data_IF_837153298800
#
_entry.id   IF_837153298800
#
_cell.length_a   1.000
_cell.length_b   1.000
_cell.length_c   1.000
_cell.angle_alpha   90.00
_cell.angle_beta   90.00
_cell.angle_gamma   90.00
#
_symmetry.space_group_name_H-M   'P 1'
#
loop_
_entity.id
_entity.type
_entity.pdbx_description
1 polymer ?
#
# COMPACT_ATOMS: atom_id res chain seq x y z
N UNK A 1 -65.43 -23.12 -27.37
CA UNK A 1 -64.34 -23.51 -26.25
C UNK A 1 -62.87 -22.85 -25.95
N UNK A 2 -62.11 -22.02 -25.33
CA UNK A 2 -61.13 -20.74 -25.64
C UNK A 2 -60.04 -21.77 -24.62
N UNK A 3 -58.91 -21.94 -24.88
CA UNK A 3 -58.13 -22.70 -23.31
C UNK A 3 -57.03 -21.59 -23.60
N UNK A 4 -57.15 -21.13 -22.46
CA UNK A 4 -55.76 -19.54 -21.88
C UNK A 4 -54.78 -21.12 -21.40
N UNK A 5 -53.53 -20.02 -22.28
CA UNK A 5 -52.32 -20.56 -22.23
C UNK A 5 -52.10 -19.61 -21.32
N UNK A 6 -51.62 -20.22 -19.23
CA UNK A 6 -50.54 -19.35 -18.57
C UNK A 6 -49.36 -19.49 -19.01
N UNK A 7 -48.56 -18.30 -19.41
CA UNK A 7 -46.89 -18.03 -19.35
C UNK A 7 -46.73 -18.11 -17.90
N UNK A 8 -46.47 -19.10 -17.13
CA UNK A 8 -45.18 -18.61 -16.14
C UNK A 8 -43.83 -18.32 -16.20
N UNK A 9 -43.87 -17.40 -15.92
CA UNK A 9 -42.61 -16.72 -16.05
C UNK A 9 -41.22 -16.92 -14.91
N UNK A 10 -40.65 -18.08 -15.38
CA UNK A 10 -39.49 -18.87 -14.46
C UNK A 10 -38.31 -17.39 -13.86
N UNK A 11 -38.25 -17.26 -12.94
CA UNK A 11 -37.49 -16.17 -12.92
C UNK A 11 -36.36 -16.82 -11.96
N UNK A 12 -35.43 -16.96 -13.01
CA UNK A 12 -34.12 -17.44 -12.80
C UNK A 12 -32.85 -17.01 -12.01
N UNK A 13 -32.84 -17.34 -10.75
CA UNK A 13 -32.03 -16.85 -9.54
C UNK A 13 -31.31 -17.75 -9.90
N UNK A 14 -29.98 -17.33 -10.58
CA UNK A 14 -29.05 -17.73 -10.55
C UNK A 14 -28.11 -18.07 -9.37
N UNK A 15 -28.26 -18.93 -8.43
CA UNK A 15 -27.25 -19.25 -7.58
C UNK A 15 -25.77 -19.38 -7.84
N UNK A 16 -25.25 -18.58 -7.82
CA UNK A 16 -23.82 -18.56 -8.15
C UNK A 16 -23.27 -19.81 -7.01
N UNK A 17 -22.92 -20.83 -8.28
CA UNK A 17 -22.78 -22.25 -7.46
C UNK A 17 -20.87 -22.11 -6.43
N UNK A 18 -21.25 -22.64 -5.65
CA UNK A 18 -19.93 -22.66 -4.62
C UNK A 18 -18.26 -22.95 -5.52
N UNK A 19 -18.37 -23.57 -6.53
CA UNK A 19 -17.35 -24.12 -7.54
C UNK A 19 -17.36 -22.81 -7.94
N UNK A 20 -18.05 -21.47 -8.74
CA UNK A 20 -17.54 -20.20 -8.86
C UNK A 20 -16.71 -19.56 -7.89
N UNK A 21 -17.40 -19.61 -6.98
CA UNK A 21 -16.50 -18.28 -5.60
C UNK A 21 -15.17 -18.94 -5.12
N UNK A 22 -15.12 -20.47 -5.43
CA UNK A 22 -13.30 -21.45 -4.96
C UNK A 22 -12.64 -20.80 -6.12
N UNK A 23 -13.00 -20.35 -7.45
CA UNK A 23 -12.07 -20.29 -8.16
C UNK A 23 -12.13 -18.60 -8.23
N UNK A 24 -13.18 -17.57 -8.02
CA UNK A 24 -12.63 -15.95 -7.73
C UNK A 24 -11.58 -16.11 -7.08
N UNK A 25 -12.07 -16.93 -5.90
CA UNK A 25 -10.65 -16.65 -4.55
C UNK A 25 -9.57 -17.39 -4.61
N UNK A 26 -9.24 -18.00 -5.56
CA UNK A 26 -8.28 -18.48 -6.10
C UNK A 26 -7.79 -17.88 -7.02
N UNK A 27 -7.98 -17.25 -7.77
CA UNK A 27 -7.67 -16.28 -8.99
C UNK A 27 -6.70 -14.83 -8.25
N UNK A 28 -7.92 -14.71 -6.67
CA UNK A 28 -6.92 -13.49 -6.12
C UNK A 28 -6.05 -13.91 -5.18
N UNK A 29 -5.76 -15.07 -4.24
CA UNK A 29 -4.76 -15.60 -3.47
C UNK A 29 -3.48 -15.56 -4.28
N UNK A 30 -3.58 -16.23 -5.90
CA UNK A 30 -2.32 -16.23 -7.04
C UNK A 30 -2.39 -14.94 -6.96
N UNK A 31 -2.99 -14.34 -7.50
CA UNK A 31 -2.62 -12.48 -7.80
C UNK A 31 -1.74 -11.88 -6.57
N UNK A 32 -2.36 -12.19 -5.64
CA UNK A 32 -1.85 -11.54 -4.29
C UNK A 32 -0.69 -12.39 -3.92
N UNK A 33 -0.45 -13.57 -4.18
CA UNK A 33 0.86 -14.14 -3.94
C UNK A 33 2.20 -13.77 -4.86
N UNK A 34 1.67 -13.63 -5.73
CA UNK A 34 2.29 -13.62 -7.42
C UNK A 34 2.87 -12.28 -7.17
N UNK A 35 2.98 -11.71 -6.43
CA UNK A 35 4.30 -10.29 -6.52
C UNK A 35 5.56 -9.55 -6.58
N UNK A 36 5.95 -10.93 -6.57
CA UNK A 36 7.67 -10.66 -6.93
C UNK A 36 7.87 -10.17 -8.69
N UNK A 37 7.54 -8.70 -8.44
CA UNK A 37 7.75 -7.88 -9.77
C UNK A 37 9.10 -8.20 -10.76
N UNK A 38 8.89 -8.49 -11.72
CA UNK A 38 10.37 -8.70 -12.50
C UNK A 38 10.81 -7.52 -13.40
N UNK A 39 11.71 -7.04 -12.96
CA UNK A 39 12.35 -5.92 -13.42
C UNK A 39 12.51 -5.70 -15.16
N UNK A 40 12.07 -5.19 -15.47
CA UNK A 40 11.64 -4.65 -16.81
C UNK A 40 12.23 -2.72 -16.96
N UNK A 41 13.51 -2.78 -17.80
CA UNK A 41 13.78 -1.95 -18.14
C UNK A 41 13.48 -1.18 -19.39
N UNK A 42 12.77 0.13 -19.30
CA UNK A 42 12.79 0.49 -20.52
C UNK A 42 12.33 1.96 -20.43
N UNK A 43 13.19 3.21 -21.01
CA UNK A 43 13.54 4.25 -21.01
C UNK A 43 12.44 4.76 -21.89
N UNK A 44 11.98 5.84 -21.14
CA UNK A 44 11.55 6.62 -22.16
C UNK A 44 11.97 8.22 -21.43
N UNK A 45 11.79 9.34 -22.75
CA UNK A 45 12.46 10.69 -22.32
C UNK A 45 11.09 11.62 -21.75
N UNK A 46 11.61 12.37 -21.34
CA UNK A 46 10.64 13.43 -20.60
C UNK A 46 10.07 14.08 -21.51
N UNK A 47 9.05 15.01 -21.42
CA UNK A 47 8.69 16.22 -21.99
C UNK A 47 8.52 17.27 -21.51
N UNK A 48 9.20 18.39 -21.60
CA UNK A 48 9.60 20.15 -20.92
C UNK A 48 8.00 20.64 -20.71
N UNK A 49 8.17 21.39 -19.56
CA UNK A 49 7.29 23.14 -20.03
C UNK A 49 5.94 22.97 -18.69
N UNK A 50 6.63 24.49 -17.81
CA UNK A 50 5.48 25.29 -17.62
C UNK A 50 5.07 25.06 -16.45
N UNK A 51 5.55 26.07 -15.36
CA UNK A 51 4.79 26.89 -14.14
C UNK A 51 4.34 27.69 -13.76
N UNK A 52 3.18 27.78 -12.78
CA UNK A 52 2.77 28.81 -12.02
C UNK A 52 2.47 28.71 -10.60
N UNK A 53 2.84 29.82 -9.19
CA UNK A 53 2.24 29.76 -8.52
C UNK A 53 0.77 30.23 -8.59
N UNK A 54 0.50 30.04 -6.82
CA UNK A 54 -0.76 30.51 -6.54
C UNK A 54 -0.99 30.37 -5.14
N UNK A 55 -0.62 30.95 -3.87
CA UNK A 55 -1.30 31.41 -2.89
C UNK A 55 -2.57 30.51 -2.01
N UNK A 56 -1.87 30.70 -1.08
CA UNK A 56 -2.40 29.77 0.44
C UNK A 56 -4.12 30.45 0.42
N UNK A 57 -5.16 30.58 1.56
CA UNK A 57 -5.38 30.86 2.60
C UNK A 57 -5.92 30.57 3.64
N UNK A 58 -5.56 30.64 5.17
CA UNK A 58 -5.74 30.85 6.33
C UNK A 58 -6.69 29.75 6.76
N UNK A 59 -6.47 29.76 8.21
CA UNK A 59 -7.11 28.92 9.37
C UNK A 59 -8.59 28.83 9.83
N UNK A 60 -9.20 28.03 10.43
CA UNK A 60 -9.86 28.04 11.01
C UNK A 60 -10.17 26.64 12.15
N UNK A 61 -10.15 27.37 13.22
CA UNK A 61 -10.20 26.22 14.28
C UNK A 61 -11.51 25.41 15.07
N UNK A 62 -11.45 24.17 15.90
CA UNK A 62 -12.04 23.26 16.14
C UNK A 62 -13.56 23.62 16.79
N UNK A 63 -15.01 23.03 16.46
CA UNK A 63 -15.68 22.67 17.30
C UNK A 63 -16.30 21.31 17.72
N UNK A 64 -16.49 20.92 18.82
CA UNK A 64 -16.60 19.79 19.70
C UNK A 64 -18.05 19.08 19.54
N UNK A 65 -18.21 18.16 19.22
CA UNK A 65 -19.26 16.98 19.67
C UNK A 65 -20.03 16.87 19.29
N UNK A 66 -20.99 15.63 18.90
CA UNK A 66 -22.51 15.28 19.28
C UNK A 66 -22.41 13.94 18.31
N UNK A 67 -23.13 12.75 18.90
CA UNK A 67 -23.55 11.34 18.29
C UNK A 67 -24.29 11.25 17.48
N UNK A 68 -24.20 9.96 16.40
CA UNK A 68 -25.40 9.42 16.29
C UNK A 68 -24.83 8.76 14.85
N UNK A 69 -25.49 7.74 14.64
CA UNK A 69 -25.30 6.34 13.57
C UNK A 69 -25.88 6.90 12.47
N UNK A 70 -25.45 6.52 11.02
CA UNK A 70 -25.99 5.78 9.73
C UNK A 70 -26.45 7.13 9.15
N UNK A 71 -25.50 7.20 8.37
CA UNK A 71 -25.45 7.69 6.62
C UNK A 71 -24.13 8.36 6.42
N UNK A 72 -22.77 8.11 6.70
CA UNK A 72 -21.54 8.39 6.46
C UNK A 72 -20.69 7.65 5.75
N UNK A 73 -20.97 7.50 4.54
CA UNK A 73 -20.07 6.69 3.28
C UNK A 73 -19.44 7.82 2.48
N UNK A 74 -19.96 8.91 2.41
CA UNK A 74 -19.74 10.04 2.05
C UNK A 74 -18.65 11.13 2.59
N UNK A 75 -19.23 11.24 3.78
CA UNK A 75 -17.94 12.29 4.49
C UNK A 75 -17.13 11.67 5.32
N UNK A 76 -16.90 10.94 5.34
CA UNK A 76 -15.18 10.39 5.43
C UNK A 76 -14.32 10.16 4.22
N UNK A 77 -14.28 10.45 3.77
CA UNK A 77 -13.31 10.53 2.11
C UNK A 77 -12.97 12.86 2.26
N UNK A 78 -13.32 13.13 2.75
CA UNK A 78 -12.66 14.20 3.35
C UNK A 78 -12.17 14.79 4.24
N UNK A 79 -12.14 13.13 5.12
CA UNK A 79 -11.18 13.76 6.48
C UNK A 79 -9.93 13.62 6.55
N UNK A 80 -9.09 14.71 6.90
CA UNK A 80 -7.57 14.82 6.57
C UNK A 80 -6.76 13.68 7.08
N UNK A 81 -6.23 13.28 6.20
CA UNK A 81 -5.45 12.06 6.24
C UNK A 81 -4.32 12.05 7.45
N UNK A 82 -4.46 11.14 8.32
CA UNK A 82 -3.56 11.53 9.75
C UNK A 82 -2.62 10.44 9.75
N UNK A 83 -2.20 9.22 9.03
CA UNK A 83 -1.23 8.36 8.95
C UNK A 83 -1.24 7.26 8.17
N UNK A 84 0.00 7.18 7.69
CA UNK A 84 0.49 5.68 7.18
C UNK A 84 0.12 4.71 7.92
N UNK A 85 -0.35 3.69 7.78
CA UNK A 85 -0.81 2.23 8.19
C UNK A 85 0.14 0.76 6.92
N UNK A 86 1.22 0.62 7.84
CA UNK A 86 1.85 -0.15 7.45
C UNK A 86 1.85 -1.76 7.36
N UNK A 87 0.98 -2.66 6.46
CA UNK A 87 0.85 -3.56 6.65
C UNK A 87 2.30 -5.20 6.96
N UNK A 88 2.03 -5.80 7.77
CA UNK A 88 2.82 -7.05 7.63
C UNK A 88 2.68 -8.12 7.08
N UNK A 89 1.25 -8.43 7.01
CA UNK A 89 0.88 -9.74 6.76
C UNK A 89 -0.66 -9.19 6.04
N UNK A 90 -1.00 -10.33 4.83
CA UNK A 90 -1.78 -10.32 4.24
C UNK A 90 -2.78 -11.64 4.79
N UNK A 91 -3.58 -11.69 4.92
CA UNK A 91 -4.46 -12.86 4.98
C UNK A 91 -5.46 -13.44 4.18
N UNK A 92 -5.98 -14.58 3.42
CA UNK A 92 -6.70 -14.55 2.87
C UNK A 92 -7.56 -15.85 3.57
N UNK A 93 -8.85 -16.02 3.25
CA UNK A 93 -9.82 -16.76 3.86
C UNK A 93 -10.52 -17.22 2.98
N UNK A 94 -10.81 -18.41 2.19
CA UNK A 94 -11.82 -18.42 1.05
C UNK A 94 -13.24 -17.95 1.50
N UNK A 95 -13.50 -18.41 2.45
CA UNK A 95 -15.05 -18.03 3.07
C UNK A 95 -15.48 -17.16 3.03
N UNK A 96 -14.26 -16.17 3.47
CA UNK A 96 -14.58 -15.00 4.46
C UNK A 96 -14.21 -14.73 5.30
N UNK A 97 -13.49 -14.24 6.27
CA UNK A 97 -13.20 -13.43 7.52
C UNK A 97 -14.43 -13.35 8.68
N UNK A 98 -14.85 -13.68 9.57
CA UNK A 98 -15.75 -13.59 10.32
C UNK A 98 -15.69 -12.50 11.30
N UNK A 99 -16.27 -11.64 11.92
CA UNK A 99 -16.25 -10.32 12.59
C UNK A 99 -15.25 -11.06 14.08
N UNK A 100 -15.68 -12.30 14.11
CA UNK A 100 -15.09 -12.74 15.63
C UNK A 100 -13.69 -13.13 15.22
N UNK A 101 -13.58 -13.93 14.26
CA UNK A 101 -11.91 -13.60 13.88
C UNK A 101 -11.07 -12.68 13.68
N UNK A 102 -11.75 -11.61 13.10
CA UNK A 102 -10.98 -10.50 13.17
C UNK A 102 -10.53 -9.42 14.03
N UNK A 103 -11.58 -10.15 15.10
CA UNK A 103 -11.26 -9.14 16.49
C UNK A 103 -10.32 -10.15 17.18
N UNK A 104 -10.73 -11.55 17.16
CA UNK A 104 -9.34 -11.87 17.74
C UNK A 104 -7.82 -12.06 17.43
N UNK A 105 -7.79 -11.59 15.64
CA UNK A 105 -6.20 -11.17 15.20
C UNK A 105 -6.12 -9.96 15.92
N UNK A 106 -7.10 -8.99 16.09
CA UNK A 106 -6.77 -7.86 16.84
C UNK A 106 -6.38 -7.70 18.30
N UNK A 107 -6.52 -8.53 18.73
CA UNK A 107 -6.09 -8.86 20.34
C UNK A 107 -4.74 -9.85 20.56
N UNK A 108 -4.01 -10.85 19.13
CA UNK A 108 -2.39 -10.95 18.92
C UNK A 108 -1.59 -9.94 19.52
N UNK A 109 -1.07 -10.10 20.31
CA UNK A 109 0.13 -9.29 20.76
C UNK A 109 1.24 -8.51 20.03
N UNK A 110 1.40 -7.41 19.97
CA UNK A 110 1.92 -6.57 19.19
C UNK A 110 1.20 -6.05 17.85
N UNK A 111 -0.58 -7.09 17.23
CA UNK A 111 -1.06 -5.66 16.65
C UNK A 111 -1.96 -4.64 16.67
N UNK A 112 -1.09 -3.74 16.08
CA UNK A 112 -2.10 -2.37 16.19
C UNK A 112 -3.28 -2.45 15.46
N UNK A 113 -3.44 -2.48 13.54
CA UNK A 113 -4.64 -2.54 13.03
C UNK A 113 -4.98 -3.95 12.09
N UNK A 114 -5.98 -4.13 12.24
CA UNK A 114 -6.47 -4.81 11.24
C UNK A 114 -7.58 -4.18 10.15
N UNK A 115 -6.98 -4.51 9.08
CA UNK A 115 -8.10 -4.07 7.74
C UNK A 115 -8.66 -5.03 7.16
N UNK A 116 -9.94 -5.38 7.33
CA UNK A 116 -10.66 -6.55 6.62
C UNK A 116 -10.98 -6.11 5.23
N UNK A 117 -11.17 -6.91 4.28
CA UNK A 117 -11.96 -6.46 2.89
C UNK A 117 -12.51 -7.06 1.55
N UNK A 118 -13.04 -6.99 1.37
CA UNK A 118 -13.64 -7.62 0.63
C UNK A 118 -13.05 -7.77 -1.12
N UNK A 119 -13.35 -9.52 -1.68
CA UNK A 119 -12.65 -9.21 -3.26
C UNK A 119 -12.65 -10.37 -4.03
N UNK A 120 -12.28 -10.48 -4.83
CA UNK A 120 -12.36 -11.71 -5.90
C UNK A 120 -12.09 -11.08 -7.44
N UNK A 121 -12.06 -12.20 -8.14
CA UNK A 121 -11.40 -11.87 -9.68
C UNK A 121 -13.05 -11.59 -10.42
N UNK A 122 -12.95 -11.01 -11.24
CA UNK A 122 -14.15 -10.44 -12.28
C UNK A 122 -13.77 -10.23 -13.29
N UNK A 123 -14.56 -9.97 -14.74
CA UNK A 123 -13.64 -9.32 -15.67
C UNK A 123 -14.07 -8.20 -16.01
N UNK A 124 -13.30 -7.20 -16.48
CA UNK A 124 -12.95 -6.24 -16.91
C UNK A 124 -12.68 -5.74 -18.33
N UNK A 125 -13.55 -5.07 -19.12
CA UNK A 125 -12.94 -5.00 -20.85
C UNK A 125 -12.11 -6.40 -21.28
N UNK A 126 -13.59 -7.73 -20.70
CA UNK A 126 -13.38 -9.25 -21.53
C UNK A 126 -11.98 -9.53 -20.97
N UNK A 127 -11.67 -9.12 -19.47
CA UNK A 127 -10.19 -9.82 -19.17
C UNK A 127 -10.37 -9.93 -17.68
N UNK A 128 -9.43 -11.16 -17.21
CA UNK A 128 -9.55 -11.14 -15.64
C UNK A 128 -8.92 -10.21 -15.21
N UNK A 129 -9.67 -9.86 -13.86
CA UNK A 129 -8.68 -8.95 -13.10
C UNK A 129 -9.28 -9.09 -11.70
N UNK A 130 -8.21 -8.73 -11.25
CA UNK A 130 -7.93 -9.16 -9.23
C UNK A 130 -8.88 -7.83 -8.72
N UNK A 131 -9.75 -7.75 -8.05
CA UNK A 131 -10.48 -6.47 -7.92
C UNK A 131 -10.58 -6.68 -5.77
N UNK A 132 -10.44 -5.81 -5.06
CA UNK A 132 -10.94 -5.62 -3.37
C UNK A 132 -12.22 -4.32 -4.07
N UNK A 133 -12.64 -4.71 -2.86
CA UNK A 133 -13.84 -3.74 -2.23
C UNK A 133 -13.53 -3.07 -0.92
N UNK A 134 -13.78 -2.04 -0.52
CA UNK A 134 -12.93 -1.49 0.67
C UNK A 134 -13.98 -0.39 0.79
N UNK A 135 -13.55 -0.03 2.33
CA UNK A 135 -14.04 1.47 2.88
C UNK A 135 -13.12 2.33 2.41
N UNK A 136 -13.07 3.11 1.65
CA UNK A 136 -12.57 4.79 1.20
C UNK A 136 -11.24 5.16 2.17
N UNK A 137 -12.22 5.63 3.61
CA UNK A 137 -11.60 5.95 4.40
C UNK A 137 -10.56 5.15 5.78
N UNK A 138 -11.29 4.04 5.77
CA UNK A 138 -10.26 3.08 6.15
C UNK A 138 -9.17 2.50 5.51
N UNK A 139 -9.39 2.24 3.91
CA UNK A 139 -8.10 1.79 3.25
C UNK A 139 -7.40 2.82 2.84
N UNK A 140 -7.76 3.84 3.29
CA UNK A 140 -6.37 5.44 2.59
C UNK A 140 -5.06 4.88 3.23
N UNK A 141 -5.50 5.00 4.57
CA UNK A 141 -4.23 4.71 5.25
C UNK A 141 -3.37 3.80 5.04
N UNK A 142 -3.51 2.96 4.43
CA UNK A 142 -3.00 1.67 4.19
C UNK A 142 -2.23 1.78 2.28
N UNK A 143 -2.26 2.63 1.94
CA UNK A 143 -2.00 2.92 0.52
C UNK A 143 -0.66 3.62 0.55
N UNK A 144 0.24 3.64 -0.36
CA UNK A 144 1.48 4.33 0.03
C UNK A 144 0.97 5.97 -0.30
N UNK A 145 1.66 6.41 0.51
CA UNK A 145 1.75 7.99 0.95
C UNK A 145 1.51 8.85 -0.07
N UNK A 146 1.26 8.77 -1.59
CA UNK A 146 1.17 9.60 -2.49
C UNK A 146 -0.07 9.57 -3.07
N UNK A 147 -0.74 8.04 -2.72
CA UNK A 147 -2.13 7.92 -3.36
C UNK A 147 -2.73 8.23 -2.09
N UNK A 148 -2.12 7.75 -0.72
CA UNK A 148 -3.33 8.46 0.56
C UNK A 148 -3.52 10.17 0.28
N UNK A 149 -2.16 10.32 -0.10
CA UNK A 149 -2.46 12.24 -0.17
C UNK A 149 -3.28 12.34 -1.49
N UNK A 150 -3.95 11.98 -2.30
CA UNK A 150 -4.11 12.31 -3.69
C UNK A 150 -5.55 12.39 -3.07
N UNK A 151 -5.97 13.19 -2.64
CA UNK A 151 -7.43 13.61 -2.72
C UNK A 151 -8.96 13.31 -3.54
N UNK A 152 -7.96 13.94 -5.11
CA UNK A 152 -8.90 13.37 -6.50
C UNK A 152 -8.93 11.90 -6.38
N UNK A 153 -8.41 10.99 -6.19
CA UNK A 153 -8.43 9.33 -5.84
C UNK A 153 -9.59 9.29 -5.08
N UNK A 154 -9.46 9.49 -3.65
CA UNK A 154 -10.15 8.92 -2.69
C UNK A 154 -11.86 9.71 -3.15
N UNK A 155 -12.09 10.79 -3.64
CA UNK A 155 -13.29 11.17 -4.08
C UNK A 155 -13.75 10.38 -5.15
N UNK A 156 -13.21 10.03 -5.97
CA UNK A 156 -13.63 9.37 -7.45
C UNK A 156 -13.82 7.91 -6.50
N UNK A 157 -13.38 7.20 -5.90
CA UNK A 157 -13.07 6.04 -4.87
C UNK A 157 -15.03 6.37 -4.34
N UNK A 158 -15.21 7.05 -3.49
CA UNK A 158 -16.10 7.60 -2.78
C UNK A 158 -17.71 7.85 -3.76
N UNK A 159 -17.40 8.22 -4.91
CA UNK A 159 -18.42 8.43 -5.76
C UNK A 159 -18.93 7.20 -6.51
N UNK A 160 -18.44 6.11 -5.97
CA UNK A 160 -18.76 4.61 -6.41
C UNK A 160 -17.34 4.77 -7.97
N UNK A 161 -16.93 5.31 -8.72
CA UNK A 161 -15.83 5.32 -9.45
C UNK A 161 -15.09 3.87 -8.65
N UNK A 162 -14.44 3.34 -10.11
CA UNK A 162 -13.34 2.44 -9.47
C UNK A 162 -12.11 2.80 -9.72
N UNK A 163 -10.86 2.51 -9.09
CA UNK A 163 -9.54 2.79 -9.09
C UNK A 163 -8.34 1.41 -10.01
N UNK A 164 -7.86 1.89 -10.36
CA UNK A 164 -6.99 0.88 -10.54
C UNK A 164 -5.79 1.03 -10.34
N UNK A 165 -4.69 -0.12 -10.66
CA UNK A 165 -3.30 -0.39 -10.20
C UNK A 165 -2.17 0.31 -11.38
N UNK A 166 -1.85 1.66 -11.91
CA UNK A 166 -0.87 1.67 -12.79
C UNK A 166 -0.95 0.43 -14.35
N UNK A 167 -0.38 -0.46 -14.01
CA UNK A 167 -0.32 -1.77 -14.67
C UNK A 167 -1.60 -2.29 -15.32
N UNK A 168 -2.93 -2.01 -14.26
CA UNK A 168 -4.23 -2.60 -14.83
C UNK A 168 -4.55 -1.80 -15.31
N UNK A 169 -4.26 -0.72 -15.54
CA UNK A 169 -5.03 0.88 -16.26
C UNK A 169 -4.04 0.40 -18.09
N UNK A 170 -2.58 0.15 -17.81
CA UNK A 170 -2.32 0.14 -18.81
C UNK A 170 -2.65 -0.83 -20.03
N UNK A 171 -2.66 -2.17 -18.74
CA UNK A 171 -2.88 -3.77 -19.80
C UNK A 171 -4.41 -3.26 -20.06
N UNK A 172 -5.32 -2.52 -20.16
CA UNK A 172 -6.89 -2.83 -19.82
C UNK A 172 -7.35 -1.44 -20.61
N UNK A 173 -6.07 -0.66 -20.84
CA UNK A 173 -6.46 0.44 -21.50
C UNK A 173 -7.94 1.90 -21.17
N UNK A 174 -7.56 2.16 -20.06
CA UNK A 174 -8.43 2.68 -19.40
C UNK A 174 -8.45 4.03 -19.61
N UNK A 175 -9.58 4.44 -19.48
CA UNK A 175 -9.72 5.95 -20.09
C UNK A 175 -10.18 6.64 -18.38
N UNK A 176 -9.56 7.66 -18.10
CA UNK A 176 -10.33 8.42 -17.29
C UNK A 176 -11.69 8.69 -17.49
N UNK A 177 -12.80 8.90 -16.59
CA UNK A 177 -14.27 9.50 -16.99
C UNK A 177 -15.05 8.49 -18.13
N UNK A 178 -14.06 7.49 -18.51
CA UNK A 178 -14.97 6.05 -19.25
C UNK A 178 -15.93 5.01 -18.49
N UNK A 179 -16.87 4.62 -19.19
CA UNK A 179 -17.25 3.90 -17.66
C UNK A 179 -16.97 2.25 -18.93
N UNK A 180 -17.34 0.96 -17.88
CA UNK A 180 -16.47 -0.06 -18.36
C UNK A 180 -17.29 -0.88 -17.56
N UNK A 181 -17.75 -2.24 -17.91
CA UNK A 181 -18.79 -3.56 -17.80
C UNK A 181 -17.87 -4.05 -16.43
N UNK A 182 -18.03 -4.48 -15.61
CA UNK A 182 -17.20 -5.17 -14.36
C UNK A 182 -18.60 -6.00 -14.73
N UNK A 183 -17.82 -7.43 -14.39
CA UNK A 183 -18.56 -9.00 -14.61
C UNK A 183 -18.09 -9.48 -13.57
N UNK A 184 -18.66 -9.31 -12.23
CA UNK A 184 -18.24 -10.44 -11.52
C UNK A 184 -19.64 -11.52 -11.24
N UNK A 185 -20.35 -11.20 -9.81
CA UNK A 185 -21.73 -12.54 -9.95
C UNK A 185 -22.78 -11.84 -10.30
N UNK A 186 -22.73 -10.13 -10.60
CA UNK A 186 -23.65 -9.77 -11.59
C UNK A 186 -22.56 -8.97 -12.03
N UNK A 187 -23.34 -7.98 -13.38
CA UNK A 187 -22.80 -7.07 -14.32
C UNK A 187 -22.93 -5.50 -14.00
N UNK A 188 -22.18 -4.58 -13.43
CA UNK A 188 -22.66 -3.69 -14.10
C UNK A 188 -21.50 -2.51 -14.48
N UNK A 189 -22.58 -1.62 -15.17
CA UNK A 189 -21.36 -0.37 -15.62
C UNK A 189 -20.80 0.39 -14.46
N UNK A 190 -19.16 0.27 -14.54
CA UNK A 190 -18.58 1.77 -13.68
C UNK A 190 -17.61 2.27 -14.30
N UNK A 191 -17.95 3.76 -13.80
CA UNK A 191 -16.97 4.35 -14.24
C UNK A 191 -15.21 4.24 -13.53
N UNK A 192 -14.67 4.59 -14.48
CA UNK A 192 -13.03 4.48 -14.18
C UNK A 192 -12.36 5.84 -13.99
N UNK A 193 -12.39 5.49 -12.43
CA UNK A 193 -11.98 6.88 -11.91
C UNK A 193 -10.22 7.67 -12.53
N UNK A 194 -9.52 6.70 -11.93
CA UNK A 194 -7.86 7.36 -11.25
C UNK A 194 -7.44 6.24 -11.34
N UNK A 195 -6.19 6.19 -11.85
CA UNK A 195 -4.81 5.32 -11.31
C UNK A 195 -3.77 5.65 -10.44
N UNK A 196 -3.52 4.67 -9.80
CA UNK A 196 -2.33 5.25 -8.39
C UNK A 196 -1.97 3.92 -7.62
N UNK A 197 -0.26 3.76 -7.25
CA UNK A 197 0.06 2.59 -6.73
C UNK A 197 -0.72 2.21 -5.13
N UNK A 198 -1.49 1.40 -5.76
CA UNK A 198 -2.13 0.82 -4.45
C UNK A 198 -2.07 0.21 -2.99
N UNK A 199 -0.20 -0.17 -2.83
CA UNK A 199 -0.17 -0.55 -1.80
C UNK A 199 0.02 -1.96 -1.28
N UNK A 200 -0.90 -2.60 -2.67
CA UNK A 200 -1.20 -3.93 -1.92
C UNK A 200 -1.23 -4.99 -3.79
N UNK A 201 0.19 -5.56 -3.58
CA UNK A 201 0.79 -6.38 -4.73
C UNK A 201 -0.49 -7.01 -5.50
N UNK A 202 -0.55 -7.47 -6.77
CA UNK A 202 -1.70 -8.34 -7.44
C UNK A 202 -2.91 -8.36 -7.75
N UNK A 203 -3.10 -6.37 -6.99
CA UNK A 203 -4.78 -6.13 -7.26
C UNK A 203 -4.35 -5.28 -8.19
N UNK A 204 -5.39 -5.24 -8.70
CA UNK A 204 -6.01 -4.76 -10.46
C UNK A 204 -6.46 -3.15 -10.15
N UNK A 205 -7.77 -4.13 -9.52
CA UNK A 205 -8.54 -2.30 -9.28
C UNK A 205 -9.36 -2.63 -7.73
N UNK A 206 -9.66 -1.20 -7.35
CA UNK A 206 -10.71 -0.80 -6.28
C UNK A 206 -11.70 -0.47 -6.56
N UNK A 207 -12.61 -0.83 -5.64
CA UNK A 207 -14.24 -0.33 -5.73
C UNK A 207 -14.74 -0.24 -4.70
N UNK A 208 -15.72 1.02 -4.34
CA UNK A 208 -16.11 0.86 -2.70
C UNK A 208 -16.86 -0.22 -1.99
N UNK A 209 -17.13 -0.40 -0.87
CA UNK A 209 -18.07 -1.58 -0.17
C UNK A 209 -19.33 -1.48 -1.43
N UNK A 210 -20.04 -0.38 -1.42
CA UNK A 210 -21.40 -0.34 -2.07
C UNK A 210 -21.54 -1.21 -3.57
N UNK A 211 -20.25 -0.89 -4.30
CA UNK A 211 -19.72 -1.55 -5.78
C UNK A 211 -19.48 -3.14 -5.32
N UNK A 212 -18.76 -3.46 -4.55
CA UNK A 212 -18.30 -4.40 -3.97
C UNK A 212 -19.41 -5.73 -4.03
N UNK A 213 -20.13 -5.12 -3.26
CA UNK A 213 -21.25 -5.92 -2.98
C UNK A 213 -22.50 -6.24 -4.33
N UNK A 214 -22.51 -4.94 -5.17
CA UNK A 214 -23.43 -5.08 -6.37
C UNK A 214 -22.45 -6.22 -7.10
N UNK A 215 -21.24 -6.05 -7.08
CA UNK A 215 -20.62 -7.01 -8.32
C UNK A 215 -20.48 -8.53 -7.51
N UNK A 216 -20.92 -8.83 -6.10
CA UNK A 216 -20.86 -9.82 -5.70
C UNK A 216 -19.79 -10.57 -5.46
N UNK A 217 -18.40 -9.82 -4.74
CA UNK A 217 -17.01 -9.79 -4.50
C UNK A 217 -17.70 -10.56 -2.76
N UNK A 218 -16.20 -11.34 -3.19
CA UNK A 218 -16.52 -12.33 -0.96
C UNK A 218 -16.72 -11.21 -0.22
N UNK A 219 -17.57 -11.55 0.71
CA UNK A 219 -17.55 -10.45 2.02
C UNK A 219 -16.09 -10.50 2.79
N UNK A 220 -15.26 -9.99 2.78
CA UNK A 220 -14.16 -10.45 4.12
C UNK A 220 -13.54 -10.89 3.38
N UNK A 221 -13.06 -10.99 2.99
CA UNK A 221 -12.17 -12.70 2.08
C UNK A 221 -10.97 -12.24 2.34
N UNK A 222 -10.25 -11.20 3.00
CA UNK A 222 -8.99 -10.88 2.83
C UNK A 222 -8.96 -9.61 4.48
N UNK A 223 -7.42 -9.85 4.85
CA UNK A 223 -7.53 -8.81 5.50
C UNK A 223 -5.86 -8.03 5.60
N UNK A 224 -5.41 -7.17 6.03
CA UNK A 224 -4.37 -6.58 6.26
C UNK A 224 -4.13 -6.06 7.50
N UNK A 225 -3.23 -6.78 8.12
CA UNK A 225 -2.22 -6.69 9.91
C UNK A 225 -1.32 -5.73 9.71
N UNK A 226 -1.21 -4.88 10.64
CA UNK A 226 -0.03 -4.17 11.46
C UNK A 226 0.29 -4.64 12.02
N UNK A 227 1.66 -5.31 12.90
CA UNK A 227 2.31 -5.56 13.93
C UNK A 227 3.61 -5.20 13.68
N UNK A 228 4.16 -3.57 13.80
CA UNK A 228 5.35 -3.30 13.47
C UNK A 228 5.99 -3.86 15.28
N UNK A 229 6.95 -4.20 15.21
CA UNK A 229 7.88 -4.97 16.25
C UNK A 229 7.47 -6.45 16.58
N UNK A 230 6.31 -6.72 16.08
CA UNK A 230 6.10 -8.40 16.18
C UNK A 230 7.19 -9.19 15.51
N UNK A 231 7.87 -10.05 15.79
CA UNK A 231 8.57 -11.26 15.25
C UNK A 231 7.91 -11.61 14.16
N UNK A 232 7.54 -11.90 12.98
CA UNK A 232 7.05 -12.21 11.54
C UNK A 232 6.61 -13.61 11.69
N UNK A 233 7.99 -14.84 12.20
CA UNK A 233 7.35 -16.04 12.52
C UNK A 233 6.56 -16.26 13.87
N UNK A 234 6.78 -14.98 14.87
CA UNK A 234 5.59 -15.56 15.88
C UNK A 234 3.87 -15.46 15.70
N UNK A 235 4.27 -13.90 15.20
CA UNK A 235 3.07 -13.29 14.07
C UNK A 235 2.25 -14.46 13.27
N UNK A 236 2.89 -14.65 12.63
CA UNK A 236 1.87 -15.61 11.40
C UNK A 236 1.56 -16.51 11.37
N UNK A 237 2.38 -17.38 13.50
CA UNK A 237 2.47 -18.96 13.83
C UNK A 237 0.90 -18.26 14.64
N UNK A 238 0.53 -17.12 15.06
CA UNK A 238 -0.47 -16.33 16.18
C UNK A 238 -1.63 -16.40 15.25
N UNK A 239 -0.93 -15.88 14.02
CA UNK A 239 -2.41 -15.53 13.26
C UNK A 239 -2.85 -16.69 12.28
N UNK A 240 -2.20 -17.98 12.16
CA UNK A 240 -2.61 -19.22 11.48
C UNK A 240 -3.22 -19.93 12.40
N UNK A 241 -3.03 -19.70 13.85
CA UNK A 241 -3.83 -20.19 15.34
C UNK A 241 -5.18 -19.79 14.97
N UNK A 242 -5.88 -18.44 14.80
CA UNK A 242 -6.87 -18.15 15.05
C UNK A 242 -7.27 -18.38 13.46
N UNK A 243 -7.17 -18.58 12.51
CA UNK A 243 -7.78 -18.53 11.27
C UNK A 243 -7.82 -20.23 10.78
N UNK A 244 -6.71 -21.32 11.11
CA UNK A 244 -7.00 -22.34 10.91
C UNK A 244 -6.30 -22.61 8.96
N UNK A 245 -5.88 -23.82 9.00
CA UNK A 245 -5.48 -24.50 7.67
C UNK A 245 -6.00 -24.01 6.28
N UNK A 246 -7.16 -23.18 6.41
CA UNK A 246 -7.63 -23.04 4.62
C UNK A 246 -6.96 -21.57 4.92
N UNK A 247 -6.53 -21.09 5.58
CA UNK A 247 -6.30 -19.70 5.65
C UNK A 247 -5.04 -19.41 4.73
N UNK A 248 -4.77 -18.38 3.50
CA UNK A 248 -3.55 -17.95 3.15
C UNK A 248 -2.75 -16.89 4.10
N UNK A 249 -1.80 -16.98 4.49
CA UNK A 249 -1.05 -16.03 4.85
C UNK A 249 0.27 -15.53 4.24
N UNK A 250 0.26 -14.39 3.99
CA UNK A 250 1.63 -13.98 3.15
C UNK A 250 2.28 -13.01 4.02
N UNK A 251 3.34 -12.78 3.91
CA UNK A 251 4.20 -11.99 4.72
C UNK A 251 4.55 -10.81 3.29
N UNK A 252 4.07 -9.48 3.72
CA UNK A 252 4.58 -8.76 2.94
C UNK A 252 6.02 -7.71 3.48
N UNK A 253 6.19 -8.22 4.78
CA UNK A 253 7.53 -7.67 4.67
C UNK A 253 9.38 -8.16 4.12
N UNK A 254 9.27 -6.92 3.53
CA UNK A 254 11.02 -7.17 2.57
C UNK A 254 11.75 -7.84 3.86
N UNK A 255 11.65 -9.00 3.79
CA UNK A 255 13.02 -8.95 4.70
C UNK A 255 14.33 -9.95 4.04
N UNK A 256 14.45 -9.70 2.47
CA UNK A 256 15.09 -10.29 1.91
C UNK A 256 15.73 -8.93 1.00
N UNK A 257 17.22 -8.77 1.31
CA UNK A 257 18.09 -7.90 0.42
C UNK A 257 18.47 -8.98 -0.77
N UNK A 258 18.28 -7.69 -2.42
CA UNK A 258 18.68 -8.59 -3.40
C UNK A 258 20.01 -9.41 -3.06
N UNK A 259 20.21 -10.88 -3.30
CA UNK A 259 21.61 -10.95 -3.34
C UNK A 259 22.45 -10.39 -4.68
N UNK A 260 23.70 -10.08 -4.02
CA UNK A 260 25.15 -9.10 -4.78
C UNK A 260 25.98 -9.87 -4.64
N UNK A 261 25.99 -10.80 -6.02
CA UNK A 261 27.22 -11.86 -6.11
C UNK A 261 28.88 -11.14 -6.29
N UNK A 262 29.00 -9.72 -6.23
CA UNK A 262 29.99 -8.91 -6.31
C UNK A 262 30.95 -8.18 -5.64
N UNK A 263 30.58 -8.84 -4.28
CA UNK A 263 31.11 -8.34 -2.85
C UNK A 263 31.65 -9.31 -2.03
N UNK A 264 33.33 -9.19 -1.73
CA UNK A 264 33.99 -9.60 -1.25
C UNK A 264 33.48 -9.01 0.20
N UNK A 265 32.67 -9.42 1.46
CA UNK A 265 32.61 -9.18 2.53
C UNK A 265 31.03 -9.11 3.10
N UNK A 266 30.98 -9.24 4.51
CA UNK A 266 30.27 -9.46 5.50
C UNK A 266 28.44 -7.83 5.16
N UNK A 267 27.65 -8.37 3.85
CA UNK A 267 27.11 -7.25 3.51
C UNK A 267 26.03 -7.34 4.65
N UNK A 268 25.08 -6.29 5.34
CA UNK A 268 23.98 -6.84 5.61
C UNK A 268 23.10 -7.96 4.94
N UNK A 269 22.38 -8.34 6.25
CA UNK A 269 21.17 -9.70 5.34
C UNK A 269 19.94 -9.56 5.48
N UNK A 270 19.60 -8.30 5.61
CA UNK A 270 18.25 -7.94 5.97
C UNK A 270 18.14 -5.76 6.07
N UNK A 271 17.00 -5.68 5.67
CA UNK A 271 16.57 -4.23 5.91
C UNK A 271 17.21 -3.65 7.20
N UNK A 272 16.46 -4.27 8.39
CA UNK A 272 16.48 -4.33 9.69
C UNK A 272 18.57 -4.12 10.02
N UNK A 273 19.52 -4.90 9.53
CA UNK A 273 20.55 -4.55 9.89
C UNK A 273 21.24 -3.54 8.41
N UNK A 274 20.29 -3.45 7.34
CA UNK A 274 21.34 -2.42 6.62
C UNK A 274 21.16 -1.01 7.38
N UNK A 275 19.88 -0.74 7.82
CA UNK A 275 19.53 0.52 8.78
C UNK A 275 20.04 1.11 9.99
N UNK A 276 20.44 -0.44 10.90
CA UNK A 276 21.50 -0.05 11.60
C UNK A 276 22.80 0.19 11.05
N UNK A 277 23.03 -0.48 10.22
CA UNK A 277 24.99 -0.17 9.60
C UNK A 277 24.85 1.17 9.17
N UNK A 278 24.15 1.13 8.52
CA UNK A 278 24.07 2.67 7.44
C UNK A 278 23.81 3.96 8.73
N UNK A 279 23.02 3.71 9.38
CA UNK A 279 23.16 4.78 10.58
C UNK A 279 24.69 4.81 11.37
N UNK A 280 24.99 3.85 11.87
CA UNK A 280 26.16 3.66 12.50
C UNK A 280 27.54 4.08 11.75
N UNK A 281 27.43 4.44 10.79
CA UNK A 281 28.60 4.10 9.48
C UNK A 281 28.19 5.31 8.86
N UNK A 282 27.39 6.39 8.56
CA UNK A 282 27.11 7.28 7.56
C UNK A 282 26.35 8.38 8.23
N UNK A 283 25.93 8.02 9.62
CA UNK A 283 25.61 9.40 10.32
C UNK A 283 25.37 8.69 12.24
N UNK A 284 26.55 8.70 12.53
CA UNK A 284 27.12 8.47 13.66
C UNK A 284 26.13 9.38 14.58
N UNK A 285 25.43 9.15 15.37
CA UNK A 285 24.53 10.09 16.53
C UNK A 285 23.13 9.86 15.94
N UNK A 286 22.70 9.44 14.59
CA UNK A 286 21.22 9.75 13.88
C UNK A 286 20.74 7.72 14.53
N UNK A 287 19.68 8.17 14.99
CA UNK A 287 18.95 6.56 15.31
C UNK A 287 18.97 5.88 14.37
N UNK A 288 19.43 4.39 14.02
CA UNK A 288 18.93 3.87 12.95
C UNK A 288 17.44 3.85 12.27
N UNK A 289 16.15 3.84 13.51
CA UNK A 289 14.86 3.61 13.95
C UNK A 289 14.10 4.81 12.63
N UNK A 290 14.89 6.09 12.27
CA UNK A 290 14.82 7.02 11.14
C UNK A 290 14.70 6.61 10.05
N UNK A 291 15.98 6.04 9.74
CA UNK A 291 15.92 5.63 8.21
C UNK A 291 15.37 4.39 8.07
N UNK A 292 14.83 3.50 9.40
CA UNK A 292 13.81 2.18 9.04
C UNK A 292 12.46 2.91 8.37
N UNK A 293 12.20 4.35 9.31
CA UNK A 293 11.01 4.76 9.35
C UNK A 293 10.67 5.58 7.79
N UNK A 294 11.72 6.08 7.40
CA UNK A 294 11.91 6.40 5.93
C UNK A 294 11.53 5.62 5.25
N UNK A 295 12.56 4.25 4.93
CA UNK A 295 12.22 3.68 4.16
C UNK A 295 11.27 2.82 3.72
N UNK A 296 10.83 2.57 4.96
CA UNK A 296 9.33 1.69 5.12
C UNK A 296 8.15 2.91 4.63
N UNK A 297 7.77 4.01 5.23
CA UNK A 297 7.52 4.95 4.36
C UNK A 297 7.53 5.30 2.69
N UNK A 298 8.71 5.03 2.57
CA UNK A 298 8.74 5.68 0.87
C UNK A 298 8.49 4.26 0.06
N UNK A 299 8.89 3.10 0.17
CA UNK A 299 9.02 2.29 -0.40
C UNK A 299 8.43 0.63 0.12
N UNK A 300 7.92 0.26 1.21
CA UNK A 300 7.51 -0.68 2.22
C UNK A 300 8.82 -1.58 2.23
N UNK A 301 10.39 -1.02 2.51
CA UNK A 301 11.62 -1.68 2.68
C UNK A 301 11.74 -2.19 1.28
N UNK A 302 11.97 -1.48 -0.04
CA UNK A 302 12.18 -1.84 -1.30
C UNK A 302 11.01 -2.70 -1.86
N UNK A 303 9.76 -2.63 -1.60
CA UNK A 303 8.79 -3.60 -2.59
C UNK A 303 7.97 -2.49 -3.34
N UNK A 304 8.09 -1.31 -3.20
CA UNK A 304 7.55 -0.25 -4.24
C UNK A 304 8.58 0.65 -4.73
N UNK A 305 9.93 0.40 -5.32
CA UNK A 305 10.73 1.25 -5.84
C UNK A 305 10.62 2.03 -7.13
N UNK A 306 9.23 1.67 -7.40
CA UNK A 306 9.38 1.90 -8.97
C UNK A 306 8.84 3.47 -8.50
N UNK A 307 9.22 4.30 -10.38
CA UNK A 307 9.06 5.74 -10.05
C UNK A 307 7.85 6.30 -9.88
N UNK A 308 7.44 7.05 -8.66
CA UNK A 308 6.83 8.39 -7.86
C UNK A 308 6.12 8.80 -9.24
N UNK A 309 5.17 9.38 -9.37
CA UNK A 309 4.51 10.77 -9.87
C UNK A 309 5.73 12.04 -10.01
N UNK A 310 6.31 12.01 -8.72
CA UNK A 310 7.16 13.61 -8.94
C UNK A 310 8.83 12.43 -9.55
N UNK A 311 8.79 10.93 -9.86
CA UNK A 311 9.71 10.56 -10.74
C UNK A 311 10.36 9.97 -9.34
N UNK A 312 10.86 9.73 -7.94
CA UNK A 312 11.25 9.35 -7.43
C UNK A 312 11.28 7.82 -7.52
N UNK A 313 12.88 7.04 -7.02
CA UNK A 313 12.93 6.06 -7.42
C UNK A 313 13.79 5.29 -6.49
N UNK A 314 13.86 4.05 -6.70
CA UNK A 314 14.64 2.96 -5.46
C UNK A 314 14.04 2.87 -3.99
N UNK A 315 14.63 2.18 -3.07
CA UNK A 315 13.82 1.84 -1.84
C UNK A 315 14.29 3.34 -1.07
N UNK A 316 14.71 4.35 -1.24
CA UNK A 316 14.68 5.91 -0.36
C UNK A 316 14.13 6.24 -1.29
N UNK A 317 13.41 6.16 -2.24
CA UNK A 317 12.50 7.38 -3.54
C UNK A 317 13.09 8.61 -3.70
N UNK A 318 14.68 8.47 -3.58
CA UNK A 318 15.39 9.49 -3.77
C UNK A 318 15.09 10.28 -5.56
N UNK A 319 14.91 11.79 -5.79
CA UNK A 319 14.32 12.33 -6.96
C UNK A 319 15.90 11.75 -7.83
N UNK A 320 16.52 11.59 -9.17
CA UNK A 320 17.16 11.54 -9.53
C UNK A 320 18.43 12.66 -9.78
N UNK A 321 17.84 14.05 -9.29
CA UNK A 321 18.52 15.27 -9.49
C UNK A 321 19.19 15.16 -8.17
N UNK A 322 18.65 14.84 -7.03
CA UNK A 322 18.89 14.42 -5.39
C UNK A 322 19.97 13.61 -5.26
N UNK A 323 19.99 12.13 -6.21
CA UNK A 323 20.68 10.88 -6.14
C UNK A 323 21.78 11.78 -7.35
N UNK A 324 22.08 12.51 -7.53
CA UNK A 324 23.37 13.20 -8.43
C UNK A 324 24.14 13.54 -7.31
N UNK A 325 23.83 14.26 -6.06
CA UNK A 325 24.84 14.85 -5.57
C UNK A 325 25.03 13.88 -4.45
N UNK A 326 23.93 12.83 -3.82
CA UNK A 326 24.08 12.49 -2.84
C UNK A 326 24.49 10.25 -2.82
N UNK A 327 24.53 10.24 -4.04
CA UNK A 327 24.19 8.87 -4.06
C UNK A 327 25.94 8.59 -3.99
N UNK A 328 26.06 7.32 -3.10
CA UNK A 328 27.06 6.78 -3.15
C UNK A 328 27.26 5.57 -3.21
N UNK A 329 28.42 4.78 -3.44
CA UNK A 329 28.23 3.27 -3.29
C UNK A 329 28.61 2.60 -2.36
N UNK A 330 27.89 2.38 -1.43
CA UNK A 330 27.49 1.51 0.35
C UNK A 330 28.96 0.88 0.06
N UNK A 331 29.12 0.77 1.52
CA UNK A 331 29.92 -0.36 2.30
C UNK A 331 30.71 -0.69 1.41
N UNK A 332 31.91 -0.11 0.70
CA UNK A 332 33.09 -0.25 0.21
C UNK A 332 32.94 -1.26 -0.96
N UNK A 333 31.77 -1.10 -1.52
CA UNK A 333 31.77 -1.29 -2.94
C UNK A 333 32.34 -0.68 -3.77
N UNK A 334 32.32 -1.78 -5.24
CA UNK A 334 33.05 -0.94 -6.49
C UNK A 334 31.96 -0.90 -7.06
N UNK A 335 32.26 -0.01 -8.30
CA UNK A 335 31.44 1.00 -9.43
C UNK A 335 30.47 2.06 -8.87
N UNK A 336 29.53 2.61 -9.71
CA UNK A 336 28.65 3.85 -9.97
C UNK A 336 27.87 3.53 -8.70
N UNK A 337 27.33 4.34 -8.05
CA UNK A 337 26.11 4.28 -7.18
C UNK A 337 24.32 3.84 -7.91
N UNK A 338 23.76 2.54 -7.28
CA UNK A 338 22.81 2.25 -8.18
C UNK A 338 21.50 2.83 -7.78
N UNK A 339 20.29 3.71 -7.50
CA UNK A 339 19.60 4.21 -6.84
C UNK A 339 18.50 3.39 -6.49
N UNK A 340 18.40 1.96 -7.32
CA UNK A 340 17.67 1.12 -7.12
C UNK A 340 18.28 0.26 -6.43
N UNK A 341 19.43 0.17 -6.17
CA UNK A 341 20.22 -0.91 -4.82
C UNK A 341 20.11 -0.58 -3.50
N UNK A 342 19.37 -1.06 -2.59
CA UNK A 342 19.04 -0.76 -1.51
C UNK A 342 20.93 -0.53 -0.67
N UNK A 343 21.77 -0.86 -1.19
CA UNK A 343 23.18 -1.13 -0.39
C UNK A 343 23.69 0.25 -0.74
N UNK A 344 22.70 1.01 -2.03
CA UNK A 344 23.65 2.67 -2.13
C UNK A 344 22.69 3.39 -1.60
N UNK A 345 21.12 2.76 -1.62
CA UNK A 345 20.27 3.65 -1.00
C UNK A 345 20.42 4.25 0.18
N UNK A 346 20.14 3.24 1.15
CA UNK A 346 20.13 3.89 2.28
C UNK A 346 21.23 4.23 2.86
N UNK A 347 22.34 3.95 2.42
CA UNK A 347 23.65 4.85 3.02
C UNK A 347 23.84 6.33 2.60
N UNK A 348 23.29 6.33 1.29
CA UNK A 348 23.14 7.64 0.58
C UNK A 348 22.02 8.42 1.41
N UNK A 349 21.02 7.53 2.15
CA UNK A 349 20.02 8.80 2.77
C UNK A 349 20.55 8.88 4.44
N UNK A 350 21.03 8.43 4.77
CA UNK A 350 22.10 8.58 5.41
C UNK A 350 23.00 9.62 5.78
N UNK A 351 23.73 9.58 4.79
CA UNK A 351 24.80 10.64 4.60
C UNK A 351 23.91 12.19 4.25
N UNK A 352 22.99 12.01 3.61
CA UNK A 352 22.49 13.03 3.28
C UNK A 352 21.65 13.50 4.92
N UNK A 353 20.65 12.98 5.19
CA UNK A 353 20.04 13.60 6.36
C UNK A 353 20.88 14.21 7.69
N UNK A 354 22.69 13.15 7.47
CA UNK A 354 23.41 13.52 8.50
C UNK A 354 24.06 15.07 8.41
N UNK A 355 23.97 15.41 6.90
CA UNK A 355 24.75 16.54 6.10
C UNK A 355 23.63 17.36 6.70
N UNK A 356 22.23 17.36 6.88
CA UNK A 356 21.17 18.41 7.02
C UNK A 356 21.14 18.15 8.45
N UNK A 357 22.28 18.00 9.50
CA UNK A 357 22.04 18.12 11.17
C UNK A 357 21.12 16.86 11.73
N UNK A 358 20.78 15.69 11.22
CA UNK A 358 19.76 14.60 11.79
C UNK A 358 20.22 13.91 13.31
N UNK A 359 21.88 14.25 12.95
CA UNK A 359 22.79 13.21 14.13
C UNK A 359 22.45 13.81 15.42
N UNK A 360 22.00 15.35 15.08
CA UNK A 360 22.32 16.43 16.60
C UNK A 360 20.95 16.06 16.97
N UNK A 361 19.80 15.31 16.97
CA UNK A 361 18.40 15.55 17.22
C UNK A 361 17.93 16.13 17.56
N UNK A 362 16.65 16.26 18.20
CA UNK A 362 15.78 17.46 18.24
C UNK A 362 14.97 18.13 17.24
N UNK A 363 15.26 19.88 17.44
CA UNK A 363 15.09 20.15 16.21
C UNK A 363 15.85 19.98 14.64
N UNK A 364 17.33 19.85 15.40
CA UNK A 364 17.85 19.82 13.92
C UNK A 364 17.54 18.53 12.96
N UNK A 365 17.55 17.22 14.18
CA UNK A 365 16.68 16.00 13.23
C UNK A 365 15.28 16.42 12.40
N UNK A 366 14.59 17.23 13.38
CA UNK A 366 13.21 17.51 12.64
C UNK A 366 13.42 18.34 11.28
N UNK A 367 14.50 19.06 11.09
CA UNK A 367 14.61 19.93 10.08
C UNK A 367 14.78 18.82 8.80
N UNK A 368 16.11 17.94 9.34
CA UNK A 368 16.38 17.42 8.19
C UNK A 368 15.38 16.54 7.48
N UNK A 369 14.73 15.78 8.44
CA UNK A 369 13.62 15.18 7.55
C UNK A 369 12.66 15.95 6.69
N UNK A 370 11.78 17.37 7.24
CA UNK A 370 11.35 18.12 6.70
C UNK A 370 12.30 18.33 5.58
N UNK A 371 13.69 19.00 5.45
CA UNK A 371 14.15 18.89 4.00
C UNK A 371 14.25 17.48 3.13
N UNK A 372 13.99 16.33 3.35
CA UNK A 372 14.20 15.10 3.26
C UNK A 372 12.97 15.23 2.22
N UNK A 373 11.35 15.85 2.72
CA UNK A 373 10.37 15.56 2.07
C UNK A 373 9.46 17.03 2.80
N UNK A 374 9.46 17.77 2.03
CA UNK A 374 9.03 19.20 2.42
C UNK A 374 7.75 19.60 2.93
N UNK A 375 7.59 18.49 4.04
CA UNK A 375 5.91 18.19 4.23
C UNK A 375 6.13 18.33 5.97
N UNK A 376 5.14 18.84 7.12
CA UNK A 376 5.25 19.08 8.63
C UNK A 376 4.95 17.38 8.92
N UNK A 377 3.89 16.67 8.19
CA UNK A 377 2.84 15.45 8.35
C UNK A 377 3.96 14.96 8.43
N UNK A 378 4.59 14.29 7.00
CA UNK A 378 5.66 13.66 7.20
C UNK A 378 6.78 13.30 8.21
N UNK A 379 6.95 14.28 8.22
CA UNK A 379 8.42 14.14 9.76
C UNK A 379 7.49 13.74 11.10
N UNK A 380 6.19 14.03 10.78
CA UNK A 380 5.56 13.56 12.36
C UNK A 380 5.32 12.04 11.93
N UNK A 381 5.15 11.75 10.94
CA UNK A 381 5.21 10.11 10.56
C UNK A 381 6.14 9.51 10.77
N UNK A 382 7.38 9.65 10.21
CA UNK A 382 8.42 9.40 10.39
C UNK A 382 8.93 9.02 11.74
N UNK A 383 8.91 10.43 12.86
CA UNK A 383 9.15 10.23 14.32
C UNK A 383 8.15 9.26 14.80
N UNK A 384 6.92 9.32 14.29
CA UNK A 384 5.93 8.54 15.29
C UNK A 384 6.84 7.21 15.06
N UNK A 385 6.50 6.56 13.96
CA UNK A 385 7.20 5.37 13.14
C UNK A 385 8.81 4.76 14.34
N UNK A 386 9.56 5.78 14.11
CA UNK A 386 10.64 5.69 14.29
C UNK A 386 10.90 5.23 15.83
N UNK A 387 9.85 6.20 16.67
CA UNK A 387 9.94 5.61 18.29
C UNK A 387 8.91 4.33 18.39
N UNK A 388 8.22 4.20 17.82
CA UNK A 388 7.40 2.64 17.40
C UNK A 388 8.68 1.45 17.32
N UNK A 389 9.29 1.79 16.35
CA UNK A 389 10.96 0.91 16.39
C UNK A 389 11.33 1.05 17.32
N UNK A 390 11.95 2.16 18.21
CA UNK A 390 12.66 2.10 19.15
C UNK A 390 12.25 1.46 20.32
N UNK A 391 10.97 1.01 20.54
CA UNK A 391 10.17 0.50 21.18
C UNK A 391 10.21 -1.16 21.24
N UNK A 392 10.17 -1.58 19.80
CA UNK A 392 9.46 -2.92 19.04
C UNK A 392 11.12 -3.59 18.80
N UNK A 393 12.17 -3.07 19.54
CA UNK A 393 13.67 -3.70 18.81
C UNK A 393 14.62 -3.50 19.51
N UNK A 394 14.69 -2.93 20.95
CA UNK A 394 15.24 -3.18 21.85
C UNK A 394 16.16 -3.95 22.04
#
# INVERSE_FOLDING_TARGET
>A
MTGLLRRTALRSTAAVTPALRSVAVAGLVLALAAGAYPARNHAVRPPVGGGAAGSAPARSAPTRAGEAGSATDGANAAAAFGRIILPDLLVVEPTGLTAAKVARIGKIAGVRNVLAFDGGEIRAAGRPVSVIGVNPGQFRSWTPLRTASDQGFWTALSDGKFVAAPSARKRLGLRRGASYQLAGASTRPVTFGQAAALGVAGVDLVVNARTSRALGLVHSVAALISAPGAGLAALTSAVSAVLGPKAKIVSLRSTQLPANPKVSGQLPGSYLALFRQSAARYCAGMSWTILAAIGQIESADGTNVGPSSAGAEGPMQFLPSTWKVWGITGFGRSGPPDIMNPYDAVPSAARMLCADGAAGGGHALYQAIFDYNHAGWYVNEVLGLAAEYARDYR
#
